data_IF_613456937973
#
_entry.id   IF_613456937973
#
_cell.length_a   1.000
_cell.length_b   1.000
_cell.length_c   1.000
_cell.angle_alpha   90.00
_cell.angle_beta   90.00
_cell.angle_gamma   90.00
#
_symmetry.space_group_name_H-M   'P 1'
#
loop_
_entity.id
_entity.type
_entity.pdbx_description
1 polymer ?
#
# COMPACT_ATOMS: atom_id res chain seq x y z
N UNK A 1 12.52 30.46 -13.19
CA UNK A 1 10.87 29.90 -14.22
C UNK A 1 10.51 28.59 -14.03
N UNK A 2 10.25 28.17 -12.42
CA UNK A 2 9.83 27.11 -12.17
C UNK A 2 8.10 27.11 -12.84
N UNK A 3 8.49 25.85 -13.83
CA UNK A 3 6.95 24.74 -14.41
C UNK A 3 6.11 24.71 -13.19
N UNK A 4 5.16 25.03 -12.61
CA UNK A 4 4.44 24.45 -11.98
C UNK A 4 3.40 24.12 -12.94
N UNK A 5 2.60 22.92 -12.73
CA UNK A 5 1.62 22.47 -13.26
C UNK A 5 0.62 23.72 -13.04
N UNK A 6 -0.08 24.27 -14.08
CA UNK A 6 -0.72 25.77 -13.52
C UNK A 6 -1.99 25.11 -12.32
N UNK A 7 -1.79 26.31 -11.80
CA UNK A 7 -2.92 25.98 -10.40
C UNK A 7 -3.79 26.07 -10.23
N UNK A 8 -4.31 26.36 -11.68
CA UNK A 8 -5.62 26.23 -12.57
C UNK A 8 -5.88 24.61 -12.48
N UNK A 9 -4.97 23.80 -13.24
CA UNK A 9 -5.40 22.86 -13.60
C UNK A 9 -5.01 21.68 -12.41
N UNK A 10 -4.49 21.77 -11.55
CA UNK A 10 -3.73 21.02 -10.70
C UNK A 10 -5.21 20.97 -9.52
N UNK A 11 -5.93 22.50 -9.23
CA UNK A 11 -7.21 22.29 -8.78
C UNK A 11 -8.14 21.68 -9.46
N UNK A 12 -8.30 21.76 -10.65
CA UNK A 12 -9.11 21.56 -11.87
C UNK A 12 -8.90 19.42 -11.42
N UNK A 13 -7.84 19.34 -11.64
CA UNK A 13 -7.38 17.49 -11.79
C UNK A 13 -8.53 16.84 -10.23
N UNK A 14 -7.48 17.87 -9.02
CA UNK A 14 -7.95 17.22 -7.81
C UNK A 14 -9.65 17.30 -7.58
N UNK A 15 -10.23 18.57 -8.40
CA UNK A 15 -11.49 18.82 -8.19
C UNK A 15 -12.52 17.66 -9.32
N UNK A 16 -12.03 17.57 -10.09
CA UNK A 16 -12.36 16.33 -11.39
C UNK A 16 -12.51 15.37 -10.84
N UNK A 17 -11.12 14.56 -9.81
CA UNK A 17 -11.10 13.84 -9.08
C UNK A 17 -12.52 13.46 -7.39
N UNK A 18 -12.47 14.22 -6.86
CA UNK A 18 -12.97 14.96 -6.09
C UNK A 18 -14.85 15.29 -5.68
N UNK A 19 -15.62 15.27 -6.81
CA UNK A 19 -17.07 15.22 -6.22
C UNK A 19 -17.82 14.54 -7.58
N UNK A 20 -18.88 14.05 -6.97
CA UNK A 20 -19.26 13.92 -5.78
C UNK A 20 -19.78 12.46 -5.14
N UNK A 21 -19.36 11.59 -4.57
CA UNK A 21 -19.70 10.71 -3.40
C UNK A 21 -18.32 10.61 -2.51
N UNK A 22 -18.88 11.61 -1.26
CA UNK A 22 -18.31 12.03 0.01
C UNK A 22 -17.22 10.24 -0.14
N UNK A 23 -16.40 10.08 0.25
CA UNK A 23 -15.27 9.25 0.55
C UNK A 23 -13.29 8.96 0.34
N UNK A 24 -13.54 9.87 -0.96
CA UNK A 24 -12.42 9.89 -1.87
C UNK A 24 -11.12 10.82 -1.51
N UNK A 25 -11.29 11.41 0.09
CA UNK A 25 -10.32 12.07 0.50
C UNK A 25 -9.26 11.78 1.56
N UNK A 26 -9.15 10.59 1.75
CA UNK A 26 -8.39 9.65 2.46
C UNK A 26 -8.65 8.39 2.94
N UNK A 27 -8.38 7.21 2.28
CA UNK A 27 -7.73 6.19 2.32
C UNK A 27 -6.68 6.21 3.21
N UNK A 28 -6.51 4.75 4.00
CA UNK A 28 -5.21 5.03 5.54
C UNK A 28 -4.11 5.05 4.49
N UNK A 29 -3.23 5.98 4.59
CA UNK A 29 -1.62 5.51 3.80
C UNK A 29 -1.00 4.77 4.90
N UNK A 30 -1.18 4.59 6.26
CA UNK A 30 -0.58 4.44 7.82
C UNK A 30 -1.54 2.94 7.70
N UNK A 31 -0.54 2.27 8.25
CA UNK A 31 -0.98 0.49 8.55
C UNK A 31 -0.33 0.20 10.04
N UNK A 32 -1.11 0.36 11.14
CA UNK A 32 -0.37 0.59 12.88
C UNK A 32 -0.23 -0.97 13.22
N UNK A 33 0.48 -1.18 14.17
CA UNK A 33 0.34 -1.99 15.11
C UNK A 33 -0.88 -2.28 16.14
N UNK A 34 -1.87 -3.45 16.18
CA UNK A 34 -2.60 -3.44 17.02
C UNK A 34 -2.00 -4.18 18.52
N UNK A 35 -0.88 -4.68 18.44
CA UNK A 35 -0.12 -5.19 19.80
C UNK A 35 0.38 -4.37 20.97
N UNK A 36 0.03 -4.40 21.64
CA UNK A 36 0.47 -3.60 23.14
C UNK A 36 1.77 -4.15 23.31
N UNK A 37 2.20 -5.19 22.72
CA UNK A 37 3.91 -5.46 22.80
C UNK A 37 4.78 -4.82 21.46
N UNK A 38 5.12 -3.80 22.15
CA UNK A 38 5.87 -2.87 20.92
C UNK A 38 6.77 -3.36 19.35
N UNK A 39 6.88 -4.93 19.32
CA UNK A 39 7.15 -5.55 18.48
C UNK A 39 6.89 -6.49 17.45
N UNK A 40 5.79 -6.51 17.58
CA UNK A 40 5.30 -7.16 16.29
C UNK A 40 3.92 -6.19 15.56
N UNK A 41 4.04 -5.92 14.22
CA UNK A 41 3.15 -6.00 13.51
C UNK A 41 1.66 -7.14 13.13
N UNK A 42 1.20 -7.75 14.06
CA UNK A 42 0.35 -8.73 14.65
C UNK A 42 -1.11 -8.08 14.37
N UNK A 43 -1.80 -7.38 13.64
CA UNK A 43 -3.21 -7.45 12.92
C UNK A 43 -2.90 -8.06 11.56
N UNK A 44 -4.40 -9.08 12.04
CA UNK A 44 -4.16 -9.64 10.21
C UNK A 44 -4.03 -9.17 9.11
N UNK A 45 -5.04 -7.89 9.30
CA UNK A 45 -5.37 -7.46 7.78
C UNK A 45 -3.98 -6.52 7.82
N UNK A 46 -3.49 -6.46 8.55
CA UNK A 46 -1.82 -5.29 8.15
C UNK A 46 -0.49 -6.23 7.27
N UNK A 47 -0.28 -7.77 8.48
CA UNK A 47 0.58 -8.87 7.85
C UNK A 47 -0.36 -8.75 6.21
N UNK A 48 -1.15 -9.05 5.56
CA UNK A 48 -1.57 -8.85 4.31
C UNK A 48 -1.02 -7.88 3.46
N UNK A 49 -0.93 -6.88 3.61
CA UNK A 49 -0.52 -5.85 2.92
C UNK A 49 1.51 -5.88 2.73
N UNK A 50 1.81 -5.83 3.86
CA UNK A 50 3.09 -6.19 3.76
C UNK A 50 3.70 -7.44 3.26
N UNK A 51 2.73 -8.52 3.43
CA UNK A 51 3.36 -9.64 2.36
C UNK A 51 2.67 -9.71 0.98
N UNK A 52 1.82 -8.61 0.94
CA UNK A 52 1.50 -8.65 -0.89
C UNK A 52 2.52 -7.92 -1.62
N UNK A 53 2.81 -6.85 -0.94
CA UNK A 53 4.11 -5.93 -1.19
C UNK A 53 5.69 -6.58 -1.55
N UNK A 54 5.92 -7.30 -0.82
CA UNK A 54 6.75 -8.08 -0.74
C UNK A 54 7.27 -8.84 -1.68
N UNK A 55 5.98 -9.59 -2.10
CA UNK A 55 5.37 -10.67 -2.72
C UNK A 55 5.56 -9.98 -4.02
N UNK A 56 4.69 -9.12 -4.40
CA UNK A 56 4.47 -8.56 -5.61
C UNK A 56 6.09 -7.71 -6.69
N UNK A 57 6.80 -7.68 -5.26
CA UNK A 57 8.08 -7.01 -6.21
C UNK A 57 8.71 -8.58 -6.65
N UNK A 58 8.36 -9.96 -6.18
CA UNK A 58 8.86 -11.23 -6.77
C UNK A 58 8.36 -11.96 -7.32
N UNK A 59 7.36 -11.48 -8.16
CA UNK A 59 6.25 -12.14 -9.25
C UNK A 59 7.14 -12.07 -10.63
N UNK A 60 7.05 -13.30 -11.43
CA UNK A 60 7.56 -13.08 -12.53
C UNK A 60 6.56 -12.18 -13.32
N UNK A 61 7.20 -11.08 -14.27
CA UNK A 61 6.28 -10.02 -15.09
C UNK A 61 6.35 -11.35 -16.32
N UNK A 62 5.85 -10.82 -17.21
CA UNK A 62 5.16 -11.53 -18.82
C UNK A 62 4.34 -10.45 -19.38
N UNK A 63 5.06 -10.36 -20.68
CA UNK A 63 3.89 -9.41 -21.34
C UNK A 63 2.24 -9.64 -21.19
N UNK A 64 1.84 -10.44 -20.95
CA UNK A 64 0.15 -10.78 -20.64
C UNK A 64 0.39 -9.60 -19.11
N UNK A 65 1.44 -9.90 -18.14
CA UNK A 65 1.01 -8.80 -17.39
C UNK A 65 0.70 -6.96 -17.42
N UNK A 66 1.63 -6.92 -18.33
CA UNK A 66 1.86 -5.74 -18.72
C UNK A 66 0.44 -5.00 -19.49
N UNK A 67 0.19 -6.02 -20.40
CA UNK A 67 -0.72 -5.44 -21.28
C UNK A 67 -2.21 -5.54 -20.00
N UNK A 68 -2.43 -6.03 -19.15
CA UNK A 68 -3.43 -6.39 -18.53
C UNK A 68 -3.37 -5.27 -17.78
N UNK A 69 -2.32 -4.39 -17.07
CA UNK A 69 -2.01 -3.49 -16.58
C UNK A 69 -2.88 -1.93 -17.69
N UNK A 70 -2.30 -1.81 -18.77
CA UNK A 70 -2.55 -1.01 -19.76
C UNK A 70 -3.79 -1.04 -19.67
N UNK A 71 -4.87 -2.10 -20.76
CA UNK A 71 -6.05 -2.23 -20.57
C UNK A 71 -6.69 -1.45 -19.26
N UNK A 72 -6.41 -1.83 -17.92
CA UNK A 72 -6.97 -1.40 -16.84
C UNK A 72 -6.80 0.42 -16.70
N UNK A 73 -5.52 0.85 -16.69
CA UNK A 73 -5.32 2.12 -17.22
C UNK A 73 -6.03 2.87 -18.62
N UNK A 74 -6.26 2.30 -19.70
CA UNK A 74 -7.26 2.48 -20.66
C UNK A 74 -8.16 2.70 -19.95
N UNK A 75 -9.20 2.02 -19.86
CA UNK A 75 -10.01 1.72 -19.03
C UNK A 75 -10.95 2.95 -17.81
N UNK A 76 -9.87 3.19 -16.70
CA UNK A 76 -10.17 4.23 -15.86
C UNK A 76 -9.90 5.67 -16.56
N UNK A 77 -9.17 5.90 -17.87
CA UNK A 77 -8.84 7.32 -18.18
C UNK A 77 -9.52 6.99 -19.88
N UNK A 78 -10.71 6.43 -19.92
CA UNK A 78 -11.20 6.40 -21.06
C UNK A 78 -11.69 7.84 -22.07
N UNK A 79 -12.02 8.40 -21.04
CA UNK A 79 -12.27 9.88 -20.97
C UNK A 79 -11.44 11.13 -21.26
N UNK A 80 -9.91 10.67 -21.01
CA UNK A 80 -9.06 11.51 -20.93
C UNK A 80 -8.02 11.45 -22.01
N UNK A 81 -8.46 12.05 -23.13
CA UNK A 81 -7.44 11.86 -24.14
C UNK A 81 -5.92 12.38 -24.06
N UNK A 82 -5.61 13.20 -22.53
CA UNK A 82 -4.03 13.87 -22.14
C UNK A 82 -3.47 11.93 -21.93
N UNK A 83 -4.14 11.46 -20.51
CA UNK A 83 -3.85 10.35 -20.20
C UNK A 83 -3.51 8.94 -21.14
N UNK A 84 -4.66 8.97 -21.97
CA UNK A 84 -4.78 8.25 -22.68
C UNK A 84 -3.13 8.11 -23.85
N UNK A 85 -3.01 9.68 -23.98
CA UNK A 85 -1.71 9.71 -25.04
C UNK A 85 -0.78 9.35 -23.86
N UNK A 86 -0.36 9.53 -23.00
CA UNK A 86 0.46 8.97 -22.00
C UNK A 86 0.32 7.68 -21.74
N UNK A 87 -0.40 6.30 -22.00
CA UNK A 87 -0.52 5.29 -21.85
C UNK A 87 -0.02 4.69 -23.04
N UNK A 88 -0.52 5.46 -24.43
CA UNK A 88 0.12 4.59 -25.56
C UNK A 88 2.02 5.07 -25.50
N UNK A 89 2.02 6.41 -24.96
CA UNK A 89 3.44 6.84 -24.67
C UNK A 89 4.25 5.34 -24.11
N UNK A 90 3.59 5.03 -23.23
CA UNK A 90 4.57 4.32 -22.06
C UNK A 90 4.10 2.81 -22.52
N UNK A 91 2.96 2.33 -23.00
CA UNK A 91 3.16 0.95 -23.81
C UNK A 91 4.00 0.67 -24.82
N UNK A 92 4.40 2.12 -26.06
CA UNK A 92 5.30 1.76 -27.01
C UNK A 92 6.73 1.92 -26.17
N UNK A 93 7.30 2.76 -25.24
CA UNK A 93 8.40 2.98 -24.96
C UNK A 93 8.90 2.65 -23.97
N UNK A 94 8.37 2.11 -22.89
CA UNK A 94 8.54 2.30 -21.59
C UNK A 94 9.42 0.68 -21.37
N UNK A 95 10.49 1.03 -20.78
CA UNK A 95 11.73 0.03 -20.00
C UNK A 95 11.95 0.53 -18.75
N UNK A 96 12.72 -0.64 -17.80
CA UNK A 96 12.94 -0.77 -16.41
C UNK A 96 13.51 0.68 -15.90
N UNK A 97 15.04 1.01 -16.59
CA UNK A 97 15.20 2.51 -16.52
C UNK A 97 14.65 3.51 -16.04
N UNK A 98 13.40 3.66 -16.75
CA UNK A 98 12.73 5.01 -16.44
C UNK A 98 11.49 4.79 -15.45
N UNK A 99 11.51 3.36 -14.73
CA UNK A 99 10.12 2.87 -13.61
C UNK A 99 10.25 4.50 -12.76
N UNK A 100 11.31 4.93 -11.79
CA UNK A 100 11.58 6.05 -11.53
C UNK A 100 10.85 7.18 -12.09
N UNK A 101 11.33 7.57 -13.47
CA UNK A 101 11.08 8.94 -13.83
C UNK A 101 9.42 8.28 -14.43
N UNK A 102 9.04 7.44 -14.87
CA UNK A 102 7.54 7.19 -15.08
C UNK A 102 6.14 7.43 -13.68
N UNK A 103 7.33 6.72 -12.26
CA UNK A 103 6.52 7.16 -11.02
C UNK A 103 6.41 8.64 -10.94
N UNK A 104 7.40 9.40 -11.09
CA UNK A 104 7.05 10.74 -10.50
C UNK A 104 6.94 11.75 -11.64
N UNK A 105 6.49 11.31 -12.77
CA UNK A 105 6.10 11.99 -13.93
C UNK A 105 4.32 12.17 -13.34
N UNK A 106 3.68 13.22 -13.63
CA UNK A 106 2.41 13.70 -13.19
C UNK A 106 1.41 12.86 -14.66
N UNK A 107 0.98 11.82 -14.20
CA UNK A 107 0.37 10.71 -15.12
C UNK A 107 -0.32 9.39 -14.63
N UNK A 108 -1.04 8.96 -15.20
CA UNK A 108 -1.78 7.99 -14.76
C UNK A 108 -1.69 6.81 -13.56
N UNK A 109 -0.28 6.72 -13.91
CA UNK A 109 1.03 5.19 -13.71
C UNK A 109 0.84 5.85 -11.81
N UNK A 110 1.50 6.67 -11.59
CA UNK A 110 1.31 7.18 -9.75
C UNK A 110 0.13 7.63 -9.44
N UNK A 111 -0.52 8.18 -10.11
CA UNK A 111 -2.01 8.06 -9.36
C UNK A 111 -2.99 7.00 -9.15
N UNK A 112 -3.18 6.29 -10.36
CA UNK A 112 -3.63 4.89 -9.94
C UNK A 112 -2.87 3.83 -9.22
N UNK A 113 -2.05 3.80 -9.15
CA UNK A 113 -1.23 3.20 -8.27
C UNK A 113 -1.25 3.09 -6.69
N UNK A 114 -0.92 4.79 -6.65
CA UNK A 114 -1.26 5.45 -5.53
C UNK A 114 -2.69 5.47 -4.83
N UNK A 115 -3.55 5.35 -5.56
CA UNK A 115 -5.04 5.36 -5.57
C UNK A 115 -5.08 3.42 -4.81
N UNK A 116 -4.55 2.63 -5.86
CA UNK A 116 -4.94 1.19 -5.45
C UNK A 116 -4.90 0.79 -3.97
N UNK A 117 -3.28 1.26 -3.81
CA UNK A 117 -2.62 0.96 -2.40
C UNK A 117 -3.55 1.44 -1.26
N UNK A 118 -3.50 2.99 -1.45
CA UNK A 118 -4.87 3.78 -0.54
C UNK A 118 -5.85 2.66 -0.20
N UNK A 119 -7.04 2.69 -1.52
CA UNK A 119 -8.03 2.03 -1.14
C UNK A 119 -7.72 -0.03 -0.99
N UNK A 120 -6.90 -0.27 -1.00
CA UNK A 120 -6.70 -1.32 -0.19
C UNK A 120 -6.96 -2.44 -1.61
N UNK A 121 -6.94 -1.65 -2.64
CA UNK A 121 -7.39 -2.54 -3.87
C UNK A 121 -6.81 -3.71 -4.06
N UNK A 122 -6.81 -4.88 -3.76
CA UNK A 122 -5.46 -5.97 -3.79
C UNK A 122 -5.94 -6.19 -5.19
N UNK A 123 -6.90 -6.31 -5.54
CA UNK A 123 -7.17 -6.58 -7.75
C UNK A 123 -6.65 -5.82 -8.61
N UNK A 124 -6.44 -4.18 -8.26
CA UNK A 124 -5.92 -3.29 -9.04
C UNK A 124 -4.36 -3.12 -8.58
N UNK A 125 -4.04 -3.87 -7.19
CA UNK A 125 -2.53 -3.56 -7.01
C UNK A 125 -1.81 -4.74 -7.49
N UNK A 126 -2.49 -5.81 -7.60
CA UNK A 126 -2.50 -7.16 -8.31
C UNK A 126 -2.06 -6.93 -9.63
N UNK A 127 -2.95 -6.09 -10.45
CA UNK A 127 -3.08 -5.66 -12.02
C UNK A 127 -1.46 -4.58 -12.51
N UNK A 128 -1.17 -3.93 -11.31
CA UNK A 128 -0.20 -3.22 -11.41
C UNK A 128 1.26 -3.90 -10.92
N UNK A 129 1.20 -5.22 -10.76
CA UNK A 129 2.51 -5.97 -10.37
C UNK A 129 3.38 -6.01 -11.35
N UNK A 130 3.24 -5.92 -12.18
CA UNK A 130 4.04 -5.47 -13.54
C UNK A 130 4.76 -4.32 -13.24
N UNK A 131 4.50 -3.10 -13.18
CA UNK A 131 5.31 -2.01 -12.72
C UNK A 131 5.33 -1.56 -11.40
N UNK A 132 5.35 -2.40 -10.43
CA UNK A 132 4.86 -2.97 -8.81
C UNK A 132 6.73 -3.01 -9.05
N UNK A 133 7.00 -4.27 -9.21
CA UNK A 133 8.13 -5.15 -9.58
C UNK A 133 9.38 -4.19 -10.15
N UNK A 134 8.93 -3.92 -11.47
CA UNK A 134 10.00 -3.24 -11.96
C UNK A 134 10.31 -1.56 -11.07
N UNK A 135 9.57 -0.90 -10.50
CA UNK A 135 9.66 0.20 -9.23
C UNK A 135 10.97 -0.24 -8.45
N UNK A 136 10.09 -1.59 -7.92
CA UNK A 136 10.98 -2.19 -6.76
C UNK A 136 12.35 -2.30 -7.18
N UNK A 137 12.96 -3.14 -8.00
CA UNK A 137 13.97 -3.41 -8.89
C UNK A 137 14.83 -2.51 -8.67
N UNK A 138 14.34 -1.21 -9.70
CA UNK A 138 15.32 -0.27 -9.99
C UNK A 138 15.19 0.72 -8.51
N UNK A 139 14.46 0.44 -7.82
CA UNK A 139 15.34 0.99 -6.40
C UNK A 139 15.59 0.61 -5.48
N UNK A 140 16.04 -0.93 -5.39
CA UNK A 140 16.63 -1.93 -4.82
C UNK A 140 18.07 -1.44 -5.19
N UNK A 141 18.25 -1.53 -6.65
CA UNK A 141 19.57 -0.98 -7.44
C UNK A 141 19.86 0.33 -6.61
N UNK A 142 19.39 1.32 -6.51
CA UNK A 142 19.88 2.47 -6.37
C UNK A 142 19.86 2.69 -4.53
N UNK A 143 19.17 1.99 -4.08
CA UNK A 143 19.51 2.04 -2.26
C UNK A 143 20.82 1.10 -2.40
N UNK A 144 21.66 0.39 -3.01
CA UNK A 144 22.94 -0.06 -2.83
C UNK A 144 23.42 0.93 -2.99
N UNK A 145 23.37 1.31 -4.04
CA UNK A 145 24.24 2.48 -4.66
C UNK A 145 24.65 4.28 -3.23
N UNK A 146 22.89 3.97 -2.95
CA UNK A 146 22.86 5.43 -2.15
C UNK A 146 23.05 5.25 -0.81
N UNK A 147 23.77 3.85 -0.09
CA UNK A 147 24.00 3.49 1.26
C UNK A 147 25.40 3.65 0.91
N UNK A 148 25.87 3.11 -0.02
CA UNK A 148 27.48 2.92 0.26
C UNK A 148 28.05 4.36 0.25
N UNK A 149 27.16 5.46 -1.00
CA UNK A 149 27.31 6.88 -0.86
C UNK A 149 27.56 7.46 0.46
N UNK A 150 26.33 7.07 1.17
CA UNK A 150 26.25 7.76 2.56
C UNK A 150 27.50 7.14 3.19
N UNK A 151 27.78 6.05 3.70
CA UNK A 151 29.03 5.60 4.22
C UNK A 151 30.10 6.23 4.09
N UNK A 152 30.46 6.57 3.02
CA UNK A 152 31.85 7.01 2.20
C UNK A 152 32.09 8.50 3.02
N UNK A 153 30.89 9.28 2.55
CA UNK A 153 30.83 9.87 3.66
C UNK A 153 30.65 10.75 4.70
N UNK A 154 30.86 9.07 6.18
CA UNK A 154 30.81 8.92 7.51
C UNK A 154 29.52 9.15 8.09
N UNK A 155 28.44 8.99 7.36
CA UNK A 155 26.75 9.34 7.50
C UNK A 155 26.71 8.08 8.25
N UNK A 156 26.03 8.21 9.61
CA UNK A 156 25.26 7.58 10.46
C UNK A 156 23.75 7.37 10.66
N UNK A 157 22.93 8.59 10.32
CA UNK A 157 21.92 8.83 10.56
C UNK A 157 21.72 9.75 9.50
N UNK A 158 20.56 9.62 9.11
CA UNK A 158 20.26 10.32 8.05
C UNK A 158 18.82 10.31 8.06
N UNK A 159 18.31 11.96 8.62
CA UNK A 159 16.98 12.93 8.16
C UNK A 159 16.54 13.14 6.67
N UNK A 160 15.03 12.65 7.17
CA UNK A 160 14.60 13.21 5.84
C UNK A 160 12.94 13.73 6.32
N UNK A 161 12.88 14.06 5.19
CA UNK A 161 11.55 15.43 5.90
C UNK A 161 10.13 14.91 4.67
N UNK A 162 8.51 15.38 5.14
CA UNK A 162 7.48 15.03 4.20
C UNK A 162 6.64 15.78 4.67
N UNK A 163 6.33 16.94 3.92
CA UNK A 163 5.33 17.79 4.42
C UNK A 163 3.91 17.12 3.26
N UNK A 164 2.33 17.18 4.62
CA UNK A 164 1.26 16.90 3.58
C UNK A 164 0.41 17.72 4.90
N UNK A 165 -0.99 17.97 4.08
CA UNK A 165 -2.30 17.96 4.53
C UNK A 165 -2.58 16.42 5.12
N UNK A 166 -3.22 16.32 6.50
CA UNK A 166 -4.43 14.78 6.68
C UNK A 166 -5.10 15.43 7.22
N UNK A 167 -6.65 14.54 7.22
CA UNK A 167 -7.49 14.53 8.16
C UNK A 167 -7.11 14.95 9.76
N UNK A 168 -8.17 15.26 10.34
CA UNK A 168 -8.78 15.19 11.66
C UNK A 168 -8.31 13.99 12.63
N UNK A 169 -9.64 13.24 11.83
CA UNK A 169 -9.35 11.73 12.22
C UNK A 169 -8.42 10.79 11.63
N UNK A 170 -7.77 10.87 11.02
CA UNK A 170 -6.51 10.56 10.45
C UNK A 170 -5.23 10.86 11.45
N UNK A 171 -5.19 12.53 12.14
CA UNK A 171 -4.28 13.18 12.35
C UNK A 171 -4.44 12.22 14.26
N UNK A 172 -5.88 12.25 14.31
CA UNK A 172 -6.12 11.51 15.80
C UNK A 172 -5.57 10.09 15.52
N UNK A 173 -5.57 9.13 14.69
CA UNK A 173 -4.97 7.81 14.59
C UNK A 173 -4.02 7.79 14.83
N UNK A 174 -2.82 8.99 14.26
CA UNK A 174 -1.88 9.20 14.12
C UNK A 174 -1.13 9.62 15.65
N UNK A 175 -1.87 10.14 16.46
CA UNK A 175 -1.92 10.33 18.12
C UNK A 175 -1.90 9.43 19.24
N UNK A 176 -2.99 8.57 18.65
CA UNK A 176 -3.41 7.36 19.35
C UNK A 176 -2.73 6.39 19.39
N UNK A 177 -1.26 6.77 18.32
CA UNK A 177 -0.59 5.27 18.03
C UNK A 177 1.20 5.97 18.04
N UNK A 178 1.29 6.73 19.08
CA UNK A 178 2.70 7.19 19.36
C UNK A 178 3.49 5.83 20.12
N UNK A 179 4.33 5.91 20.15
CA UNK A 179 5.08 4.79 20.11
C UNK A 179 5.28 3.71 19.57
N UNK A 180 3.91 3.27 18.79
CA UNK A 180 3.74 2.40 17.87
C UNK A 180 4.52 2.29 16.46
N UNK A 181 4.26 0.98 16.14
CA UNK A 181 4.54 0.68 14.21
C UNK A 181 3.86 0.89 13.64
N UNK A 182 3.76 1.70 12.01
CA UNK A 182 3.36 1.44 11.62
C UNK A 182 3.60 1.33 9.82
N UNK A 183 3.19 0.75 9.19
CA UNK A 183 3.65 0.72 7.80
C UNK A 183 3.57 1.02 6.34
N UNK A 184 4.03 1.42 5.72
CA UNK A 184 3.32 2.53 4.52
C UNK A 184 2.40 1.36 3.50
N UNK A 185 1.68 2.27 2.75
CA UNK A 185 0.82 1.89 1.78
C UNK A 185 1.12 2.03 0.32
N UNK A 186 1.90 2.94 0.11
CA UNK A 186 2.41 3.53 -1.16
C UNK A 186 3.93 3.73 -1.05
N UNK A 187 4.48 3.85 -2.14
CA UNK A 187 5.83 4.39 -1.78
C UNK A 187 5.83 5.44 -1.09
N UNK A 188 6.49 5.35 -0.52
CA UNK A 188 6.63 7.16 0.71
C UNK A 188 7.59 7.93 -0.11
N UNK A 189 7.49 9.46 -0.31
CA UNK A 189 8.44 10.16 -0.92
C UNK A 189 8.42 10.94 0.05
N UNK A 190 9.86 11.25 0.23
CA UNK A 190 10.14 11.73 1.46
C UNK A 190 11.73 13.02 0.57
N UNK A 191 11.77 14.28 1.20
CA UNK A 191 13.54 15.10 0.77
C UNK A 191 14.18 15.16 1.90
N UNK A 192 15.82 15.40 1.05
CA UNK A 192 16.80 15.91 2.24
C UNK A 192 16.42 17.36 2.39
N UNK A 193 15.62 17.78 1.71
CA UNK A 193 15.39 19.59 1.67
C UNK A 193 14.37 19.71 2.54
N UNK A 194 14.87 20.20 3.55
CA UNK A 194 13.30 20.57 4.68
C UNK A 194 12.36 21.76 4.04
N UNK A 195 13.25 22.41 3.43
CA UNK A 195 12.14 23.95 3.07
C UNK A 195 11.16 23.31 2.17
N UNK A 196 11.61 22.29 1.06
CA UNK A 196 10.79 21.49 -0.11
C UNK A 196 9.56 20.88 1.09
N UNK A 197 9.61 20.22 2.35
CA UNK A 197 8.76 19.67 3.06
C UNK A 197 8.16 21.14 3.47
N UNK A 198 8.52 22.23 3.88
CA UNK A 198 7.48 22.83 4.53
C UNK A 198 6.85 23.68 3.68
N UNK A 199 7.07 23.74 2.41
CA UNK A 199 6.29 23.74 1.01
C UNK A 199 5.14 22.97 1.18
N UNK A 200 4.88 21.88 1.19
CA UNK A 200 4.31 21.02 1.41
C UNK A 200 3.67 20.93 2.73
N UNK A 201 3.74 21.29 3.84
CA UNK A 201 3.34 21.47 4.67
C UNK A 201 2.32 22.46 4.98
N UNK A 202 2.50 23.40 3.92
CA UNK A 202 1.82 24.98 4.48
C UNK A 202 0.88 25.13 3.12
N UNK A 203 0.69 23.86 2.61
CA UNK A 203 -0.25 24.26 1.35
C UNK A 203 -1.50 23.57 1.59
N UNK A 204 -2.60 24.99 2.63
CA UNK A 204 -3.30 24.98 2.70
C UNK A 204 -4.55 24.82 1.92
N UNK A 205 -5.45 24.21 1.75
CA UNK A 205 -6.87 24.39 1.07
C UNK A 205 -7.32 25.15 1.21
N UNK A 206 -7.01 26.46 0.35
CA UNK A 206 -8.08 27.83 1.12
C UNK A 206 -9.43 27.40 1.64
N UNK A 207 -9.67 28.04 2.67
CA UNK A 207 -10.67 28.97 3.19
C UNK A 207 -12.05 27.58 3.62
N UNK A 208 -11.50 26.54 2.77
CA UNK A 208 -13.28 25.36 2.82
C UNK A 208 -13.25 24.08 3.65
N UNK A 209 -11.87 23.82 4.45
CA UNK A 209 -12.31 22.67 5.83
C UNK A 209 -11.26 22.69 6.68
N UNK A 210 -12.30 22.98 7.67
CA UNK A 210 -12.06 23.34 9.36
C UNK A 210 -11.50 21.92 9.75
N UNK A 211 -11.70 20.69 8.95
CA UNK A 211 -11.41 19.09 9.36
C UNK A 211 -9.63 18.41 9.01
N UNK A 212 -8.58 19.83 8.64
CA UNK A 212 -7.25 19.21 8.11
C UNK A 212 -6.56 19.55 9.00
N UNK A 213 -5.43 18.98 9.42
CA UNK A 213 -3.97 19.57 10.01
C UNK A 213 -2.73 19.45 8.95
N UNK A 214 -2.01 21.03 9.18
CA UNK A 214 -0.59 20.62 8.49
C UNK A 214 0.34 19.77 9.06
N UNK A 215 0.86 18.74 8.52
CA UNK A 215 1.80 17.93 9.16
C UNK A 215 3.48 17.91 8.77
N UNK A 216 4.34 17.98 9.03
CA UNK A 216 5.81 17.49 8.77
C UNK A 216 5.77 16.75 9.44
N UNK A 217 6.29 15.65 8.84
CA UNK A 217 6.99 14.63 9.25
C UNK A 217 8.71 14.59 9.04
N UNK A 218 9.39 14.30 10.38
CA UNK A 218 11.32 14.19 10.53
C UNK A 218 11.17 12.58 10.44
N UNK A 219 11.74 12.13 9.26
CA UNK A 219 11.95 10.62 9.25
C UNK A 219 13.49 10.52 9.48
N UNK A 220 13.77 9.65 11.08
CA UNK A 220 15.22 9.29 11.52
C UNK A 220 15.30 8.20 10.72
N UNK A 221 16.49 7.78 10.23
CA UNK A 221 17.22 6.27 9.33
C UNK A 221 18.36 6.19 9.98
N UNK A 222 18.78 4.93 10.89
CA UNK A 222 20.01 4.46 10.99
C UNK A 222 20.35 3.73 9.42
N UNK A 223 21.57 4.14 9.34
CA UNK A 223 22.00 3.30 8.45
C UNK A 223 22.90 2.36 8.77
N UNK A 224 22.89 2.04 9.99
CA UNK A 224 23.60 0.54 10.38
C UNK A 224 22.21 -0.48 10.10
N UNK A 225 21.11 -0.37 10.14
CA UNK A 225 20.30 -1.49 9.98
C UNK A 225 20.78 -2.70 8.95
N UNK A 226 20.09 -3.53 8.85
CA UNK A 226 20.38 -4.87 7.95
C UNK A 226 19.03 -4.95 7.23
N UNK A 227 18.14 -4.95 8.10
CA UNK A 227 17.05 -5.65 7.65
C UNK A 227 15.72 -4.60 7.47
N UNK A 228 16.02 -3.70 6.52
CA UNK A 228 14.69 -2.78 5.98
C UNK A 228 14.73 -2.85 4.21
N UNK A 229 13.56 -1.87 3.84
CA UNK A 229 13.20 -2.60 2.64
C UNK A 229 13.86 -0.94 2.12
N UNK A 230 14.24 -1.36 0.52
CA UNK A 230 14.77 -0.22 -0.05
C UNK A 230 13.89 0.90 0.04
N UNK A 231 14.98 2.13 -0.04
CA UNK A 231 15.46 3.52 -0.18
C UNK A 231 16.01 4.13 -1.36
N UNK A 232 16.01 5.19 -2.09
CA UNK A 232 17.44 5.89 -2.45
C UNK A 232 16.25 7.14 -3.06
N UNK A 233 17.40 8.02 -2.73
CA UNK A 233 17.78 9.18 -3.70
C UNK A 233 17.65 9.40 -4.89
N UNK A 234 16.45 9.66 -5.32
CA UNK A 234 16.17 9.54 -7.00
C UNK A 234 16.17 10.17 -7.94
N UNK A 235 17.02 11.64 -7.53
CA UNK A 235 16.45 13.12 -8.45
C UNK A 235 17.30 12.82 -9.64
N UNK A 236 18.49 11.72 -9.91
CA UNK A 236 19.06 11.28 -10.99
C UNK A 236 17.78 11.01 -11.88
N UNK A 237 17.34 10.43 -11.74
CA UNK A 237 16.04 9.55 -12.34
C UNK A 237 14.74 9.94 -12.33
N UNK A 238 14.00 11.21 -11.48
CA UNK A 238 13.44 11.59 -11.09
C UNK A 238 12.80 12.16 -12.05
N UNK A 239 11.22 12.93 -12.67
CA UNK A 239 10.76 13.82 -13.28
C UNK A 239 11.26 14.82 -12.25
N UNK A 240 11.12 15.32 -11.41
CA UNK A 240 11.25 16.37 -10.45
C UNK A 240 12.80 16.39 -9.93
N UNK A 241 13.72 16.62 -10.14
CA UNK A 241 14.99 16.50 -10.29
C UNK A 241 15.46 17.19 -8.95
N UNK A 242 14.97 18.50 -8.74
CA UNK A 242 15.13 19.49 -8.00
C UNK A 242 14.70 19.38 -6.56
N UNK A 243 13.46 18.44 -6.07
CA UNK A 243 12.94 17.76 -4.79
C UNK A 243 13.83 17.31 -3.70
N UNK A 244 15.30 16.92 -4.24
CA UNK A 244 15.94 15.49 -3.56
C UNK A 244 15.30 14.66 -2.72
N UNK A 245 14.33 13.98 -3.45
CA UNK A 245 13.62 13.20 -3.05
C UNK A 245 14.41 11.92 -3.10
N UNK A 246 13.91 11.51 -1.38
CA UNK A 246 14.75 10.28 -1.11
C UNK A 246 12.97 9.28 -1.35
N UNK A 247 12.85 7.95 -2.21
CA UNK A 247 11.59 6.90 -2.47
C UNK A 247 11.92 6.39 -1.36
N UNK A 248 10.98 5.88 -0.36
CA UNK A 248 11.15 4.50 0.29
C UNK A 248 10.00 3.77 -0.60
N UNK A 249 10.21 2.22 -0.70
CA UNK A 249 9.92 0.97 -0.78
C UNK A 249 8.33 1.10 -0.14
N UNK A 250 7.11 0.71 -0.43
CA UNK A 250 5.81 0.20 0.18
C UNK A 250 5.91 -0.92 1.09
N UNK A 251 5.38 -0.89 2.40
CA UNK A 251 6.03 -1.57 3.29
C UNK A 251 6.92 -1.38 4.06
N UNK A 252 7.66 0.05 3.90
CA UNK A 252 8.77 0.23 4.92
C UNK A 252 7.58 0.66 6.17
N UNK A 253 8.57 -0.03 7.43
CA UNK A 253 8.27 -0.08 8.70
C UNK A 253 8.96 1.34 9.67
N UNK A 254 7.60 2.10 10.37
CA UNK A 254 8.54 2.94 11.06
C UNK A 254 8.12 3.13 12.36
N UNK A 255 8.37 3.81 13.54
CA UNK A 255 8.16 4.01 15.13
C UNK A 255 7.55 5.18 14.72
N UNK A 256 6.23 6.02 15.44
CA UNK A 256 6.18 7.17 15.61
C UNK A 256 6.89 7.42 17.28
N UNK A 257 7.82 8.27 17.48
CA UNK A 257 8.13 8.61 18.67
C UNK A 257 7.70 9.72 18.97
N UNK A 258 7.01 10.56 18.56
CA UNK A 258 6.41 12.11 19.27
C UNK A 258 5.74 12.50 17.73
N UNK A 259 4.75 13.82 18.66
CA UNK A 259 4.03 14.56 17.91
C UNK A 259 3.93 15.74 18.66
N UNK A 260 4.43 17.02 18.23
CA UNK A 260 4.83 18.43 18.52
C UNK A 260 4.03 19.65 17.64
N UNK A 261 3.64 20.49 18.53
CA UNK A 261 3.35 21.71 17.78
C UNK A 261 4.25 22.33 17.73
N UNK A 262 4.06 22.83 16.15
CA UNK A 262 5.23 24.13 15.64
C UNK A 262 5.47 25.37 16.87
N UNK A 263 6.45 25.97 17.03
CA UNK A 263 6.13 27.23 17.56
C UNK A 263 5.26 28.25 17.45
N UNK A 264 4.67 28.50 16.01
CA UNK A 264 3.72 29.39 15.30
C UNK A 264 2.13 28.67 15.41
N UNK A 265 2.18 27.22 16.32
CA UNK A 265 1.27 26.72 16.20
C UNK A 265 0.52 26.31 14.96
N UNK A 266 1.60 26.50 13.84
CA UNK A 266 0.86 26.72 12.34
C UNK A 266 0.69 25.18 11.83
N UNK A 267 1.54 24.01 12.46
CA UNK A 267 2.05 22.95 11.53
C UNK A 267 1.92 22.04 13.06
N UNK A 268 1.72 20.46 12.86
CA UNK A 268 2.02 19.72 14.03
C UNK A 268 3.87 18.68 13.21
N UNK A 269 4.76 18.66 13.76
CA UNK A 269 5.60 18.35 13.56
C UNK A 269 5.78 16.94 14.30
N UNK A 270 5.47 15.72 13.43
CA UNK A 270 5.90 14.35 13.57
C UNK A 270 7.36 13.58 13.75
N UNK A 271 7.84 13.39 14.43
CA UNK A 271 9.04 12.65 14.47
C UNK A 271 8.82 10.99 14.12
N UNK A 272 9.36 10.15 13.04
CA UNK A 272 9.30 8.99 13.08
C UNK A 272 10.49 8.45 12.83
N UNK A 273 10.92 7.17 13.61
CA UNK A 273 12.20 5.88 12.83
C UNK A 273 12.01 5.16 12.69
N UNK A 274 12.90 4.79 11.28
CA UNK A 274 12.79 3.70 10.44
C UNK A 274 13.09 2.56 11.28
N UNK A 275 12.51 1.28 11.38
CA UNK A 275 13.03 0.53 11.78
C UNK A 275 13.11 -0.90 11.00
N UNK A 276 14.12 -1.93 11.94
CA UNK A 276 14.20 -3.21 11.08
C UNK A 276 12.97 -3.90 11.31
N UNK A 277 12.83 -4.75 10.06
CA UNK A 277 11.56 -5.81 9.61
C UNK A 277 12.40 -6.86 10.34
N UNK A 278 12.09 -7.36 11.80
CA UNK A 278 12.44 -8.62 12.47
C UNK A 278 12.34 -10.06 11.71
N UNK A 279 13.35 -10.58 10.82
CA UNK A 279 12.59 -11.35 10.41
C UNK A 279 12.19 -12.79 10.47
N UNK A 280 11.53 -13.02 12.16
CA UNK A 280 10.65 -13.55 11.89
C UNK A 280 9.68 -14.18 10.91
N UNK A 281 9.61 -13.52 10.04
CA UNK A 281 8.71 -13.75 8.15
C UNK A 281 10.22 -14.46 7.79
N UNK A 282 10.65 -15.47 8.34
CA UNK A 282 11.42 -16.27 7.53
C UNK A 282 10.52 -17.11 6.00
N UNK A 283 10.25 -16.03 5.11
CA UNK A 283 9.74 -16.25 3.45
C UNK A 283 11.20 -16.94 2.96
N UNK A 284 11.12 -18.26 3.28
CA UNK A 284 11.38 -19.87 2.25
C UNK A 284 9.83 -20.05 1.52
N UNK A 285 9.47 -18.91 1.33
CA UNK A 285 7.92 -19.57 0.48
C UNK A 285 8.33 -18.15 -1.02
N UNK A 286 7.99 -19.50 -2.21
CA UNK A 286 8.25 -18.91 -3.18
C UNK A 286 6.86 -18.02 -3.76
N UNK A 287 6.96 -17.57 -4.66
CA UNK A 287 6.09 -16.64 -4.95
C UNK A 287 4.80 -16.97 -4.55
N UNK A 288 4.76 -18.72 -5.16
CA UNK A 288 3.51 -19.73 -5.19
C UNK A 288 2.51 -18.89 -3.83
N UNK A 289 3.26 -19.25 -2.73
CA UNK A 289 2.51 -19.25 -0.99
C UNK A 289 1.63 -17.79 -1.13
N UNK A 290 1.83 -16.97 -1.63
CA UNK A 290 0.92 -15.53 -1.56
C UNK A 290 -0.31 -15.22 -1.74
N UNK A 291 -0.70 -16.08 -3.42
CA UNK A 291 -1.74 -15.56 -3.84
C UNK A 291 -2.72 -17.16 -2.61
N UNK A 292 -2.24 -18.25 -2.36
CA UNK A 292 -2.79 -19.47 -1.27
C UNK A 292 -3.15 -18.05 -0.21
N UNK A 293 -2.36 -17.52 0.64
CA UNK A 293 -2.45 -16.43 2.01
C UNK A 293 -3.54 -15.68 1.80
N UNK A 294 -3.11 -14.71 0.44
CA UNK A 294 -4.62 -13.98 0.04
C UNK A 294 -5.90 -14.56 -0.51
N UNK A 295 -5.91 -15.53 -1.15
CA UNK A 295 -7.21 -16.45 -1.14
C UNK A 295 -7.96 -17.19 0.61
N UNK A 296 -6.91 -17.42 1.44
CA UNK A 296 -7.32 -17.59 2.26
C UNK A 296 -8.00 -16.64 3.27
N UNK A 297 -7.25 -15.53 3.18
CA UNK A 297 -7.73 -14.23 4.35
C UNK A 297 -8.85 -13.96 3.33
N UNK A 298 -9.11 -13.84 1.99
CA UNK A 298 -10.39 -13.34 1.34
C UNK A 298 -11.65 -14.83 2.08
N UNK A 299 -11.33 -16.01 1.80
CA UNK A 299 -12.23 -17.10 2.47
C UNK A 299 -12.39 -16.24 4.17
N UNK A 300 -11.77 -15.54 4.84
CA UNK A 300 -12.32 -15.35 6.30
C UNK A 300 -13.19 -13.93 6.25
N UNK A 301 -12.85 -12.99 5.47
CA UNK A 301 -13.32 -11.80 5.18
C UNK A 301 -14.56 -12.20 4.60
N UNK A 302 -15.15 -13.67 3.74
CA UNK A 302 -16.51 -13.62 3.42
C UNK A 302 -16.12 -13.05 1.54
N UNK A 303 -15.09 -12.78 0.85
CA UNK A 303 -15.28 -11.99 -0.12
C UNK A 303 -14.26 -13.22 -0.80
N UNK A 304 -15.40 -14.17 -1.01
CA UNK A 304 -15.71 -15.34 -1.96
C UNK A 304 -14.83 -15.54 -2.89
N UNK A 305 -15.58 -14.23 -3.86
CA UNK A 305 -15.32 -14.40 -5.38
C UNK A 305 -13.90 -13.60 -5.46
N UNK A 306 -13.41 -13.56 -4.40
CA UNK A 306 -12.06 -12.74 -4.82
C UNK A 306 -11.14 -13.81 -4.10
N UNK A 307 -11.54 -14.42 -3.64
CA UNK A 307 -10.90 -15.96 -3.46
C UNK A 307 -10.84 -16.99 -4.04
N UNK A 308 -11.21 -16.90 -4.99
CA UNK A 308 -11.89 -17.96 -6.08
C UNK A 308 -10.85 -17.29 -7.06
N UNK A 309 -10.45 -16.07 -7.13
CA UNK A 309 -9.82 -15.38 -7.96
C UNK A 309 -7.93 -15.52 -7.85
N UNK A 310 -7.81 -15.43 -6.28
CA UNK A 310 -6.50 -15.34 -6.54
C UNK A 310 -5.74 -17.05 -6.40
N UNK A 311 -6.90 -17.59 -6.35
CA UNK A 311 -6.59 -19.26 -5.84
C UNK A 311 -6.65 -19.82 -7.80
N UNK A 312 -7.38 -18.75 -8.75
CA UNK A 312 -6.80 -18.93 -9.93
C UNK A 312 -5.83 -18.48 -10.92
N UNK A 313 -5.71 -17.29 -10.62
CA UNK A 313 -4.66 -16.48 -10.56
C UNK A 313 -2.70 -17.37 -10.16
N UNK A 314 -2.79 -18.14 -9.41
CA UNK A 314 -1.93 -19.23 -8.87
C UNK A 314 -1.48 -20.51 -9.66
N UNK A 315 -2.75 -20.97 -10.11
CA UNK A 315 -2.93 -21.68 -11.42
C UNK A 315 -2.44 -21.33 -12.65
N UNK A 316 -2.51 -20.19 -13.08
CA UNK A 316 -1.80 -19.72 -14.08
C UNK A 316 -0.46 -18.93 -14.48
N UNK A 317 0.00 -18.86 -13.03
CA UNK A 317 1.35 -18.32 -12.75
C UNK A 317 2.64 -19.51 -12.75
N UNK A 318 2.00 -20.74 -11.85
CA UNK A 318 2.89 -22.03 -11.70
C UNK A 318 1.88 -23.28 -12.41
N UNK A 319 1.97 -23.13 -13.26
CA UNK A 319 1.22 -25.03 -13.44
C UNK A 319 2.23 -25.92 -13.54
N UNK A 320 3.86 -25.74 -13.52
CA UNK A 320 4.77 -26.82 -14.02
C UNK A 320 4.93 -27.06 -11.87
N UNK A 321 4.64 -26.86 -10.93
CA UNK A 321 4.86 -27.38 -9.94
C UNK A 321 3.51 -28.49 -8.97
N UNK A 322 4.06 -29.70 -9.53
CA UNK A 322 2.43 -30.41 -9.08
C UNK A 322 1.85 -29.54 -7.44
N UNK A 323 3.13 -29.79 -6.40
CA UNK A 323 2.54 -29.68 -5.02
C UNK A 323 1.87 -28.34 -4.84
N UNK A 324 2.19 -27.54 -5.80
CA UNK A 324 1.42 -25.91 -5.61
C UNK A 324 -0.14 -25.90 -5.77
N UNK A 325 -0.15 -27.03 -7.40
CA UNK A 325 -1.37 -27.27 -7.98
C UNK A 325 -2.50 -28.04 -6.95
N UNK A 326 -1.77 -29.20 -6.20
CA UNK A 326 -2.40 -29.51 -5.58
C UNK A 326 -3.11 -29.15 -4.11
N UNK A 327 -2.26 -27.87 -3.98
CA UNK A 327 -2.85 -26.88 -2.41
C UNK A 327 -4.35 -26.11 -2.83
N UNK A 328 -3.34 -25.77 -4.29
CA UNK A 328 -4.64 -24.79 -4.98
C UNK A 328 -5.99 -25.29 -4.81
N UNK A 329 -6.01 -26.78 -5.62
CA UNK A 329 -7.23 -27.26 -5.96
C UNK A 329 -8.21 -27.57 -4.11
N UNK A 330 -7.21 -28.20 -3.42
CA UNK A 330 -7.69 -28.65 -2.04
C UNK A 330 -8.39 -26.75 -1.33
N UNK A 331 -7.50 -25.44 -1.37
CA UNK A 331 -8.08 -24.45 -1.19
C UNK A 331 -9.45 -24.09 -1.92
N UNK A 332 -9.54 -24.39 -3.28
CA UNK A 332 -11.04 -23.92 -4.26
C UNK A 332 -11.78 -24.96 -3.53
N UNK A 333 -11.53 -26.37 -3.71
CA UNK A 333 -12.40 -27.14 -3.02
C UNK A 333 -13.24 -26.78 -1.89
N UNK A 334 -12.05 -26.54 -0.63
CA UNK A 334 -12.49 -25.88 0.78
C UNK A 334 -13.54 -24.82 0.42
N UNK A 335 -13.16 -23.53 -0.58
CA UNK A 335 -14.14 -22.72 -0.62
C UNK A 335 -15.56 -23.00 -1.09
N UNK A 336 -15.61 -23.84 -2.46
CA UNK A 336 -16.72 -24.14 -2.49
C UNK A 336 -17.95 -24.93 -1.60
N UNK A 337 -16.85 -25.92 -0.74
CA UNK A 337 -17.99 -26.29 0.54
C UNK A 337 -18.20 -25.28 1.59
N UNK A 338 -17.61 -24.23 2.13
CA UNK A 338 -18.00 -22.99 2.51
C UNK A 338 -18.80 -22.59 1.93
N UNK A 339 -18.98 -21.60 0.62
CA UNK A 339 -20.00 -21.38 -0.20
C UNK A 339 -21.34 -22.12 -0.12
N UNK A 340 -21.56 -23.07 -0.67
CA UNK A 340 -22.27 -24.27 -0.18
C UNK A 340 -22.96 -24.54 1.27
N UNK A 341 -22.29 -24.07 2.09
CA UNK A 341 -23.08 -24.43 3.52
C UNK A 341 -23.34 -23.44 3.61
N UNK A 342 -23.35 -22.09 3.50
CA UNK A 342 -23.58 -20.32 3.00
C UNK A 342 -25.06 -20.69 2.50
N UNK A 343 -25.19 -21.30 1.52
CA UNK A 343 -26.41 -21.26 1.02
C UNK A 343 -27.61 -22.45 1.32
N UNK A 344 -26.63 -23.26 2.13
CA UNK A 344 -27.68 -24.34 2.81
C UNK A 344 -28.20 -24.28 3.88
N UNK A 345 -27.32 -22.89 5.19
CA UNK A 345 -28.19 -22.28 6.26
C UNK A 345 -29.01 -21.09 5.87
N UNK A 346 -28.72 -20.73 4.82
CA UNK A 346 -29.98 -19.62 4.25
C UNK A 346 -30.96 -20.86 4.01
N UNK A 347 -31.33 -21.77 3.01
CA UNK A 347 -32.27 -22.12 2.87
C UNK A 347 -32.98 -22.69 4.02
N UNK A 348 -32.34 -23.40 4.85
CA UNK A 348 -33.00 -23.77 6.04
C UNK A 348 -33.83 -22.39 7.06
N UNK A 349 -32.99 -21.76 6.83
CA UNK A 349 -33.57 -20.18 7.58
C UNK A 349 -34.93 -20.18 6.71
N UNK A 350 -35.14 -19.87 5.68
CA UNK A 350 -36.25 -19.62 4.90
C UNK A 350 -37.30 -20.74 4.93
N UNK A 351 -37.17 -22.19 5.25
CA UNK A 351 -37.35 -22.99 5.41
C UNK A 351 -38.78 -23.11 6.64
N UNK A 352 -37.77 -22.67 8.18
CA UNK A 352 -38.32 -22.44 9.16
C UNK A 352 -39.14 -21.05 9.22
N UNK A 353 -39.18 -20.25 8.23
CA UNK A 353 -39.81 -18.88 8.60
C UNK A 353 -41.53 -19.16 7.85
N UNK A 354 -40.78 -19.76 6.32
CA UNK A 354 -42.25 -20.25 6.21
C UNK A 354 -43.13 -21.23 6.46
N UNK A 355 -42.37 -22.32 7.36
CA UNK A 355 -43.28 -23.51 8.41
C UNK A 355 -44.17 -22.94 9.52
N UNK A 356 -43.93 -21.10 9.62
CA UNK A 356 -44.65 -20.77 10.70
C UNK A 356 -43.93 -20.60 12.20
N UNK A 357 -42.61 -21.65 12.19
CA UNK A 357 -41.73 -22.08 12.98
C UNK A 357 -40.71 -20.83 13.41
N UNK A 358 -41.22 -20.10 14.59
CA UNK A 358 -40.17 -18.96 15.13
C UNK A 358 -38.75 -19.29 15.03
N UNK A 359 -37.78 -18.86 14.70
CA UNK A 359 -36.23 -19.70 14.53
C UNK A 359 -35.68 -19.83 16.01
N UNK A 360 -35.74 -20.96 15.83
CA UNK A 360 -34.56 -21.47 17.14
C UNK A 360 -33.62 -20.93 17.05
N UNK A 361 -33.04 -19.62 17.87
CA UNK A 361 -31.55 -19.76 18.30
C UNK A 361 -30.90 -20.63 18.93
N UNK A 362 -30.04 -21.13 18.17
CA UNK A 362 -28.37 -21.14 18.55
C UNK A 362 -28.21 -22.48 17.47
N UNK A 363 -27.09 -21.61 16.38
CA UNK A 363 -26.44 -22.38 16.25
C UNK A 363 -25.23 -21.34 15.53
N UNK A 364 -24.93 -20.54 16.21
CA UNK A 364 -23.40 -19.86 15.88
C UNK A 364 -23.26 -18.41 17.40
N UNK A 365 -22.36 -19.41 18.10
CA UNK A 365 -21.55 -18.46 18.45
C UNK A 365 -20.62 -19.79 19.00
N UNK A 366 -19.28 -18.92 18.79
CA UNK A 366 -18.13 -19.56 19.57
C UNK A 366 -17.46 -20.63 18.56
N UNK A 367 -16.40 -20.43 17.31
CA UNK A 367 -15.18 -20.28 17.32
C UNK A 367 -14.20 -18.93 17.09
N UNK A 368 -14.88 -18.75 18.13
CA UNK A 368 -13.91 -16.86 18.67
C UNK A 368 -14.03 -16.95 20.05
N UNK A 369 -12.83 -17.08 20.79
CA UNK A 369 -12.83 -17.10 22.38
C UNK A 369 -12.70 -18.26 23.45
N UNK A 370 -11.80 -19.85 23.25
CA UNK A 370 -11.02 -20.19 24.08
C UNK A 370 -9.26 -20.54 23.61
N UNK A 371 -8.43 -19.74 23.74
CA UNK A 371 -7.44 -19.66 23.77
C UNK A 371 -6.71 -19.00 24.75
N UNK A 372 -7.30 -19.24 25.77
CA UNK A 372 -6.20 -18.87 27.30
C UNK A 372 -7.04 -19.06 28.71
N UNK A 373 -6.25 -20.53 29.14
CA UNK A 373 -6.20 -20.17 30.17
C UNK A 373 -5.91 -21.82 30.80
N UNK A 374 -4.89 -22.48 31.21
CA UNK A 374 -3.95 -23.12 32.05
C UNK A 374 -4.18 -24.65 31.71
N UNK A 375 -2.98 -25.34 31.51
CA UNK A 375 -1.97 -25.81 32.22
C UNK A 375 -0.71 -25.52 31.56
#
# INVERSE_FOLDING_TARGET
>A
MTYFIDSSDLVNVLNRDTAPNSNYLNPKELVFSNDENQMSLRSSEKVHFELLTEHLSCLFQTESSKKEMIEECRKQYQTDPIEQKKIDEFEESYCIPQAISWYTKDSFLCRLLNKACRTEDIDLIYTFRFYIHDLYQRLHQLHADFIQYLQDIDVDILHLYRGQCMSSSEFKDLQQNIGKLYSTTTFLSTTLDPDVAHEYASFSYNDIQSDFQNVLFEYVVDLNLKQTKPFAEISKESFMKHEHEVLFCMGSVFRIDRIEKSTDNSTWNVKATLVEINEQIQLEQTSTQVLLKLGDYAVRINEFDKAERYYRLMLEDDQENIDNMIQVYERIAHLYTVKARKWLCRAVRYSELGSGILPIYDVVRETEGRANRTV
#
